data_IF_622840870531
#
_entry.id   IF_622840870531
#
_cell.length_a   1.000
_cell.length_b   1.000
_cell.length_c   1.000
_cell.angle_alpha   90.00
_cell.angle_beta   90.00
_cell.angle_gamma   90.00
#
_symmetry.space_group_name_H-M   'P 1'
#
loop_
_entity.id
_entity.type
_entity.pdbx_description
1 polymer ?
#
# COMPACT_ATOMS: atom_id res chain seq x y z
N UNK A 1 20.70 53.31 9.47
CA UNK A 1 20.04 52.63 8.50
C UNK A 1 20.30 51.29 8.44
N UNK A 2 19.61 50.12 9.11
CA UNK A 2 19.77 48.62 8.93
C UNK A 2 19.32 47.87 7.75
N UNK A 3 19.91 47.54 7.08
CA UNK A 3 19.71 46.94 5.87
C UNK A 3 19.37 45.15 6.61
N UNK A 4 17.97 44.98 6.90
CA UNK A 4 17.31 43.72 6.87
C UNK A 4 18.11 42.46 5.72
N UNK A 5 18.91 41.30 5.89
CA UNK A 5 19.05 40.23 4.88
C UNK A 5 18.02 39.24 5.10
N UNK A 6 17.20 39.55 4.13
CA UNK A 6 16.14 38.10 3.90
C UNK A 6 16.94 36.56 3.74
N UNK A 7 16.87 36.10 4.44
CA UNK A 7 17.51 34.88 3.82
C UNK A 7 16.50 34.23 2.97
N UNK A 8 16.69 33.64 1.94
CA UNK A 8 15.74 32.30 1.24
C UNK A 8 15.68 31.38 1.76
N UNK A 9 15.13 30.39 2.05
CA UNK A 9 15.53 29.11 2.42
C UNK A 9 15.62 28.39 0.92
N UNK A 10 17.12 27.54 0.84
CA UNK A 10 17.67 27.41 -0.39
C UNK A 10 16.74 25.47 -0.14
N UNK A 11 15.87 25.22 -0.63
CA UNK A 11 15.66 23.72 -0.70
C UNK A 11 16.47 22.88 -1.32
N UNK A 12 17.40 22.49 -0.31
CA UNK A 12 18.34 21.16 -1.22
C UNK A 12 17.42 19.81 -1.12
N UNK A 13 17.46 19.83 -2.77
CA UNK A 13 17.55 18.65 -3.46
C UNK A 13 18.22 17.57 -2.73
N UNK A 14 18.41 16.54 -2.27
CA UNK A 14 19.55 15.95 -2.28
C UNK A 14 18.96 14.73 -3.13
N UNK A 15 20.20 14.91 -4.23
CA UNK A 15 20.12 13.59 -4.90
C UNK A 15 20.63 12.52 -4.04
N UNK A 16 19.37 12.04 -3.85
CA UNK A 16 19.87 10.57 -3.43
C UNK A 16 20.67 9.56 -4.06
N UNK A 17 21.98 9.64 -3.57
CA UNK A 17 23.35 8.70 -3.68
C UNK A 17 22.42 6.98 -4.63
N UNK A 18 22.42 6.66 -5.45
CA UNK A 18 22.21 5.48 -5.60
C UNK A 18 22.96 4.43 -5.18
N UNK A 19 22.16 3.64 -4.31
CA UNK A 19 23.46 2.40 -3.49
C UNK A 19 22.89 1.50 -4.42
N UNK A 20 24.09 0.96 -4.51
CA UNK A 20 24.49 -0.71 -5.37
C UNK A 20 23.57 -1.51 -4.45
N UNK A 21 22.54 -1.82 -5.28
CA UNK A 21 21.41 -2.93 -4.93
C UNK A 21 21.91 -4.83 -5.06
N UNK A 22 22.50 -5.47 -4.25
CA UNK A 22 22.73 -6.58 -4.69
C UNK A 22 21.15 -7.12 -5.41
N UNK A 23 21.16 -8.37 -5.90
CA UNK A 23 19.73 -8.99 -5.93
C UNK A 23 18.96 -9.34 -4.99
N UNK A 24 19.09 -8.98 -3.75
CA UNK A 24 18.71 -9.49 -2.83
C UNK A 24 18.26 -8.14 -1.56
N UNK A 25 18.89 -7.13 -2.35
CA UNK A 25 18.52 -5.94 -1.47
C UNK A 25 16.94 -4.95 -1.97
N UNK A 26 16.26 -5.10 -1.15
CA UNK A 26 14.88 -4.94 -1.24
C UNK A 26 14.67 -3.38 -1.06
N UNK A 27 14.26 -2.30 -1.49
CA UNK A 27 14.30 -0.82 -1.17
C UNK A 27 12.54 -0.77 -0.74
N UNK A 28 12.21 -0.64 0.45
CA UNK A 28 10.78 -0.34 1.04
C UNK A 28 10.77 1.57 1.19
N UNK A 29 9.58 2.03 0.31
CA UNK A 29 9.21 3.23 0.50
C UNK A 29 7.98 3.20 1.36
N UNK A 30 8.41 3.92 2.24
CA UNK A 30 6.64 3.91 3.43
C UNK A 30 6.06 5.31 2.06
N UNK A 31 5.04 4.93 1.90
CA UNK A 31 4.01 6.04 1.12
C UNK A 31 3.22 7.12 2.94
N UNK A 32 3.82 8.44 2.65
CA UNK A 32 3.07 9.43 3.71
C UNK A 32 1.93 9.49 3.82
N UNK A 33 1.33 9.14 2.52
CA UNK A 33 -0.11 9.65 2.42
C UNK A 33 -1.23 8.80 2.56
N UNK A 34 -1.03 7.77 2.98
CA UNK A 34 -1.86 6.81 3.66
C UNK A 34 -1.96 7.17 4.73
N UNK A 35 -3.59 7.89 4.76
CA UNK A 35 -4.41 8.25 6.22
C UNK A 35 -4.71 6.81 6.56
N UNK A 36 -4.26 6.69 7.42
CA UNK A 36 -4.22 5.33 8.21
C UNK A 36 -5.87 4.92 8.47
N UNK A 37 -6.51 4.15 7.60
CA UNK A 37 -7.88 3.44 8.74
C UNK A 37 -7.94 3.40 10.09
N UNK A 38 -8.67 4.62 11.01
CA UNK A 38 -8.90 4.67 12.42
C UNK A 38 -9.97 3.66 12.05
N UNK A 39 -10.22 2.82 13.04
CA UNK A 39 -11.38 2.02 13.62
C UNK A 39 -11.79 2.18 14.31
N UNK A 40 -12.59 3.52 14.00
CA UNK A 40 -13.83 4.71 14.70
C UNK A 40 -14.88 3.38 15.47
N UNK A 41 -14.69 2.92 16.79
CA UNK A 41 -16.39 2.90 17.07
C UNK A 41 -17.03 3.43 17.69
N UNK A 42 -17.66 4.26 16.37
CA UNK A 42 -18.74 5.22 16.88
C UNK A 42 -19.56 5.00 16.93
N UNK A 43 -20.35 4.44 18.69
CA UNK A 43 -21.61 4.22 18.33
C UNK A 43 -22.53 4.94 18.90
N UNK A 44 -23.32 5.90 17.86
CA UNK A 44 -24.21 6.83 18.59
C UNK A 44 -25.98 5.80 18.53
N UNK A 45 -26.37 6.08 20.02
CA UNK A 45 -27.22 5.07 20.07
C UNK A 45 -28.44 5.93 19.24
N UNK A 46 -29.15 5.05 18.06
CA UNK A 46 -30.66 5.43 17.80
C UNK A 46 -31.60 4.51 18.07
N UNK A 47 -32.17 4.79 18.62
CA UNK A 47 -33.77 4.25 18.90
C UNK A 47 -34.15 3.85 17.74
N UNK A 48 -34.87 2.85 17.14
CA UNK A 48 -35.89 2.27 16.49
C UNK A 48 -35.54 1.08 15.05
N UNK A 49 -34.21 0.79 15.82
CA UNK A 49 -33.94 -0.60 14.52
C UNK A 49 -33.43 -1.33 15.67
N UNK A 50 -33.69 -2.65 15.95
CA UNK A 50 -33.13 -3.46 16.77
C UNK A 50 -32.22 -4.26 15.87
N UNK A 51 -31.86 -4.08 14.91
CA UNK A 51 -31.03 -4.76 14.04
C UNK A 51 -29.92 -4.57 13.96
N UNK A 52 -28.72 -4.82 14.13
CA UNK A 52 -26.93 -5.06 13.68
C UNK A 52 -26.36 -5.33 13.13
N UNK A 53 -25.21 -4.97 12.39
CA UNK A 53 -24.19 -5.75 11.84
C UNK A 53 -22.76 -6.33 12.64
N UNK A 54 -22.03 -7.30 12.74
CA UNK A 54 -21.19 -7.70 13.61
C UNK A 54 -20.03 -8.13 13.17
N UNK A 55 -18.96 -8.26 13.45
CA UNK A 55 -17.35 -8.78 13.21
C UNK A 55 -18.01 -10.12 13.89
N UNK A 56 -17.49 -11.35 12.82
CA UNK A 56 -17.18 -12.62 13.65
C UNK A 56 -16.29 -13.46 12.99
N UNK A 57 -15.38 -14.29 13.89
CA UNK A 57 -14.50 -15.09 13.00
C UNK A 57 -13.60 -14.15 12.61
N UNK A 58 -13.35 -12.47 12.92
CA UNK A 58 -12.34 -11.57 11.93
C UNK A 58 -10.29 -12.85 12.66
N UNK A 59 -9.93 -12.53 10.79
CA UNK A 59 -8.55 -12.82 10.96
C UNK A 59 -7.61 -11.88 10.17
N UNK A 60 -6.66 -11.11 11.03
CA UNK A 60 -5.85 -10.47 10.35
C UNK A 60 -4.42 -10.91 10.06
N UNK A 61 -4.01 -10.48 8.86
CA UNK A 61 -2.84 -10.85 8.35
C UNK A 61 -2.37 -10.11 7.00
N UNK A 62 -0.80 -10.35 6.95
CA UNK A 62 -0.37 -9.36 6.04
C UNK A 62 0.26 -10.73 4.65
N UNK A 63 0.24 -9.63 3.77
CA UNK A 63 0.72 -10.58 2.29
C UNK A 63 1.11 -9.34 1.28
N UNK A 64 2.15 -9.56 0.36
CA UNK A 64 2.73 -9.37 -0.60
C UNK A 64 2.00 -9.65 -2.10
N UNK A 65 1.49 -8.38 -2.63
CA UNK A 65 1.14 -8.94 -4.31
C UNK A 65 2.06 -9.60 -5.37
N UNK A 66 1.47 -9.30 -6.08
CA UNK A 66 3.05 -9.74 -7.42
C UNK A 66 3.17 -8.77 -7.58
N UNK A 67 4.54 -8.42 -8.36
CA UNK A 67 5.30 -7.73 -9.23
C UNK A 67 4.75 -7.13 -10.37
N UNK A 68 4.25 -5.65 -10.73
CA UNK A 68 3.93 -5.11 -11.51
C UNK A 68 5.16 -4.60 -11.97
N UNK A 69 5.42 -4.76 -13.72
CA UNK A 69 6.57 -4.03 -14.28
C UNK A 69 6.61 -2.31 -14.34
N UNK A 70 7.93 -2.17 -13.97
CA UNK A 70 7.70 -0.73 -13.90
C UNK A 70 8.40 0.10 -15.03
N UNK A 71 9.12 -0.56 -15.37
CA UNK A 71 10.30 -0.68 -16.50
C UNK A 71 10.53 -1.04 -17.53
N UNK A 72 11.05 -0.65 -18.82
CA UNK A 72 11.79 -1.38 -19.86
C UNK A 72 12.72 -2.51 -18.98
N UNK A 73 12.96 -3.40 -20.60
CA UNK A 73 14.50 -3.67 -20.08
C UNK A 73 15.89 -3.18 -20.05
N UNK A 74 16.56 -3.89 -19.20
CA UNK A 74 18.30 -3.54 -19.63
C UNK A 74 19.10 -4.49 -19.46
N UNK A 75 19.92 -4.43 -20.18
CA UNK A 75 21.23 -5.34 -20.40
C UNK A 75 22.58 -4.38 -19.89
N UNK A 76 22.77 -4.87 -18.50
CA UNK A 76 24.45 -3.60 -18.53
C UNK A 76 25.56 -5.00 -18.87
N UNK A 77 26.53 -4.16 -19.22
CA UNK A 77 27.98 -4.59 -19.62
C UNK A 77 28.72 -4.63 -18.31
N UNK A 78 29.99 -4.61 -18.61
CA UNK A 78 31.30 -4.61 -17.49
C UNK A 78 31.03 -3.84 -16.67
N UNK A 79 31.17 -2.14 -17.04
CA UNK A 79 30.57 -1.34 -15.60
C UNK A 79 29.51 -1.39 -14.81
N UNK A 80 28.76 -2.16 -15.36
CA UNK A 80 27.26 -2.09 -14.70
C UNK A 80 26.40 -1.32 -15.03
N UNK A 81 25.41 -0.58 -14.17
CA UNK A 81 24.33 0.40 -15.38
C UNK A 81 23.47 0.75 -13.85
N UNK A 82 22.51 1.71 -14.30
CA UNK A 82 20.94 2.02 -13.98
C UNK A 82 20.00 1.84 -14.90
N UNK A 83 19.09 1.69 -13.86
CA UNK A 83 17.78 1.42 -14.42
C UNK A 83 16.71 2.49 -13.59
N UNK A 84 15.47 2.74 -14.51
CA UNK A 84 14.73 3.66 -13.73
C UNK A 84 13.23 3.46 -13.76
N UNK A 85 12.29 3.38 -13.14
CA UNK A 85 11.22 3.19 -13.53
C UNK A 85 10.45 4.61 -14.95
N UNK A 86 9.89 4.17 -15.82
CA UNK A 86 9.22 4.73 -16.74
C UNK A 86 7.52 4.33 -16.40
N UNK A 87 6.61 3.50 -15.87
CA UNK A 87 5.57 3.12 -15.25
C UNK A 87 5.19 3.47 -14.09
N UNK A 88 4.03 4.26 -14.67
CA UNK A 88 3.06 4.49 -12.91
C UNK A 88 2.11 3.17 -12.50
N UNK A 89 2.30 2.50 -11.64
CA UNK A 89 1.43 1.63 -11.35
C UNK A 89 0.40 1.83 -10.00
N UNK A 90 -0.63 1.47 -9.81
CA UNK A 90 -1.55 1.71 -8.33
C UNK A 90 -1.86 0.60 -7.93
N UNK A 91 -2.06 0.64 -6.58
CA UNK A 91 -2.46 -0.83 -5.90
C UNK A 91 -3.68 0.13 -5.05
N UNK A 92 -4.86 -0.14 -4.92
CA UNK A 92 -5.68 0.27 -4.47
C UNK A 92 -6.95 -0.63 -3.00
N UNK A 93 -7.23 -0.20 -2.53
CA UNK A 93 -7.65 -0.88 -1.14
C UNK A 93 -8.57 -2.06 -2.16
N UNK A 94 -9.13 -3.21 -2.11
CA UNK A 94 -10.11 -4.57 -2.71
C UNK A 94 -11.10 -4.55 -1.35
N UNK A 95 -12.24 -4.82 -1.77
CA UNK A 95 -13.08 -5.31 -1.09
C UNK A 95 -14.18 -6.70 -1.67
N UNK A 96 -13.81 -7.67 -1.05
CA UNK A 96 -15.06 -8.41 -1.40
C UNK A 96 -15.96 -8.83 -0.53
N UNK A 97 -17.50 -8.81 -0.73
CA UNK A 97 -18.29 -9.39 0.10
C UNK A 97 -19.12 -8.21 0.74
N UNK A 98 -19.83 -8.19 1.55
CA UNK A 98 -19.95 -6.96 2.26
C UNK A 98 -19.74 -6.37 3.61
N UNK A 99 -19.42 -5.10 3.45
CA UNK A 99 -18.90 -4.83 4.63
C UNK A 99 -19.76 -3.52 5.25
N UNK A 100 -21.03 -3.70 5.02
CA UNK A 100 -22.09 -2.76 5.57
C UNK A 100 -22.36 -3.04 6.80
N UNK A 101 -22.07 -1.32 7.48
CA UNK A 101 -22.55 -1.45 9.06
C UNK A 101 -21.56 -2.10 10.25
N UNK A 102 -20.14 -2.06 9.60
CA UNK A 102 -19.18 -2.93 9.93
C UNK A 102 -17.84 -2.22 10.58
N UNK A 103 -18.19 -0.64 9.85
CA UNK A 103 -17.30 0.25 9.97
C UNK A 103 -15.64 0.25 9.86
N UNK A 104 -15.70 -0.35 9.13
CA UNK A 104 -14.61 -1.00 7.57
C UNK A 104 -14.17 0.30 6.85
N UNK A 105 -13.07 1.38 7.34
CA UNK A 105 -12.88 2.08 6.29
C UNK A 105 -11.92 1.60 5.07
N UNK A 106 -12.42 1.42 3.58
CA UNK A 106 -11.32 0.53 2.67
C UNK A 106 -11.13 1.80 1.83
N UNK A 107 -10.43 2.29 2.03
CA UNK A 107 -10.29 3.57 1.31
C UNK A 107 -8.34 3.23 1.30
N UNK A 108 -7.51 4.73 0.31
CA UNK A 108 -6.74 4.60 -0.12
C UNK A 108 -5.61 3.94 -1.40
N UNK A 109 -4.45 4.21 -1.31
CA UNK A 109 -3.73 3.12 -2.53
C UNK A 109 -2.30 3.55 -2.10
N UNK A 110 -1.35 2.86 -2.59
CA UNK A 110 -0.08 2.84 -3.22
C UNK A 110 0.21 2.64 -4.78
N UNK A 111 1.32 3.77 -5.02
CA UNK A 111 2.03 3.89 -6.34
C UNK A 111 2.91 3.47 -6.28
N UNK A 112 3.66 3.30 -7.50
CA UNK A 112 5.15 3.54 -8.04
C UNK A 112 5.31 5.05 -8.13
N UNK A 113 6.73 5.41 -7.94
CA UNK A 113 7.11 6.49 -8.51
C UNK A 113 7.60 6.51 -9.67
N UNK A 114 7.51 7.59 -10.54
CA UNK A 114 8.40 7.42 -12.24
C UNK A 114 9.86 8.13 -11.94
N UNK A 115 10.66 7.48 -12.36
CA UNK A 115 11.62 8.28 -12.31
C UNK A 115 12.79 7.70 -10.85
N UNK A 116 12.56 6.69 -10.01
CA UNK A 116 12.91 6.12 -8.81
C UNK A 116 14.07 4.99 -10.06
N UNK A 117 15.18 5.73 -9.35
CA UNK A 117 16.27 4.66 -10.07
C UNK A 117 16.77 3.35 -9.09
N UNK A 118 17.36 2.84 -9.80
CA UNK A 118 17.84 1.61 -8.96
C UNK A 118 19.85 1.43 -9.84
N UNK A 119 20.60 1.18 -9.07
CA UNK A 119 21.47 0.90 -9.92
C UNK A 119 21.81 -0.84 -10.04
N UNK A 120 22.46 -1.54 -11.03
CA UNK A 120 22.61 -2.44 -11.58
C UNK A 120 23.80 -2.86 -11.44
N UNK A 121 23.89 -4.19 -11.32
CA UNK A 121 25.34 -4.90 -11.03
C UNK A 121 26.05 -5.30 -12.83
N UNK A 122 27.06 -5.37 -13.11
CA UNK A 122 27.58 -6.15 -14.08
C UNK A 122 27.18 -6.65 -14.89
N UNK A 123 26.83 -7.55 -16.29
CA UNK A 123 26.22 -8.10 -16.93
C UNK A 123 25.03 -8.79 -16.08
N UNK A 124 24.12 -7.84 -16.31
CA UNK A 124 23.13 -8.45 -15.71
C UNK A 124 21.75 -8.30 -16.74
N UNK A 125 20.82 -8.77 -17.19
CA UNK A 125 19.50 -8.52 -17.79
C UNK A 125 18.33 -8.86 -16.62
N UNK A 126 17.80 -7.61 -16.67
CA UNK A 126 16.50 -7.06 -15.63
C UNK A 126 16.15 -6.16 -16.29
N UNK A 127 14.82 -6.10 -15.31
CA UNK A 127 14.16 -5.26 -15.64
C UNK A 127 13.04 -4.56 -13.93
N UNK A 128 12.81 -3.34 -13.87
CA UNK A 128 12.23 -3.24 -12.43
C UNK A 128 10.82 -3.87 -12.18
N UNK A 129 10.26 -4.28 -10.92
CA UNK A 129 8.90 -4.60 -10.91
C UNK A 129 8.78 -3.82 -9.61
N UNK A 130 7.65 -3.83 -9.09
CA UNK A 130 7.29 -2.90 -8.18
C UNK A 130 6.01 -3.59 -7.40
N UNK A 131 6.29 -3.53 -6.15
CA UNK A 131 4.65 -4.61 -5.18
C UNK A 131 4.50 -4.25 -4.25
N UNK A 132 3.20 -4.73 -3.50
CA UNK A 132 2.92 -3.88 -2.40
C UNK A 132 2.49 -4.73 -1.26
N UNK A 133 2.54 -4.17 0.12
CA UNK A 133 1.98 -5.07 1.33
C UNK A 133 0.68 -4.67 1.73
N UNK A 134 0.30 -6.03 1.82
CA UNK A 134 -0.99 -5.52 2.20
C UNK A 134 -1.55 -5.71 3.75
N UNK A 135 -2.01 -5.36 4.09
CA UNK A 135 -2.98 -5.74 5.48
C UNK A 135 -4.44 -6.03 5.03
N UNK A 136 -5.19 -7.31 5.29
CA UNK A 136 -5.58 -8.11 5.09
C UNK A 136 -6.28 -8.46 6.48
N UNK A 137 -8.06 -8.39 6.06
CA UNK A 137 -8.80 -8.58 6.84
C UNK A 137 -9.70 -9.62 6.50
N UNK A 138 -9.91 -10.79 7.39
CA UNK A 138 -11.26 -11.48 6.68
C UNK A 138 -12.32 -11.82 8.05
N UNK A 139 -13.74 -11.61 7.91
CA UNK A 139 -14.40 -12.28 8.51
C UNK A 139 -15.79 -12.56 7.65
N UNK A 140 -16.80 -12.87 9.08
CA UNK A 140 -18.31 -12.78 8.52
C UNK A 140 -19.04 -11.95 9.06
N UNK A 141 -19.65 -10.88 8.37
CA UNK A 141 -20.61 -9.68 8.70
C UNK A 141 -21.80 -10.74 9.27
N UNK A 142 -22.81 -10.60 10.46
CA UNK A 142 -23.55 -10.92 10.54
C UNK A 142 -24.30 -9.86 10.86
N UNK A 143 -25.73 -9.90 10.26
CA UNK A 143 -26.85 -8.94 10.99
C UNK A 143 -27.75 -9.74 11.43
N UNK A 144 -27.71 -9.31 12.62
CA UNK A 144 -28.96 -10.51 13.81
C UNK A 144 -29.46 -8.74 14.61
N UNK A 145 -30.88 -9.93 14.92
CA UNK A 145 -32.12 -9.02 15.73
C UNK A 145 -31.16 -8.99 17.51
N UNK A 146 -30.58 -7.71 18.32
CA UNK A 146 -30.14 -7.17 19.61
C UNK A 146 -31.01 -7.74 20.28
N UNK A 147 -32.24 -7.94 20.41
CA UNK A 147 -33.30 -8.48 21.24
C UNK A 147 -33.22 -10.13 21.62
N UNK A 148 -32.93 -10.86 19.96
CA UNK A 148 -33.05 -12.04 20.30
C UNK A 148 -32.01 -12.70 20.26
N UNK A 149 -31.20 -11.79 19.74
CA UNK A 149 -29.88 -12.59 19.67
C UNK A 149 -29.41 -13.50 18.08
N UNK A 150 -30.89 -13.83 17.30
CA UNK A 150 -31.38 -14.31 16.31
C UNK A 150 -30.44 -14.19 15.07
N UNK A 151 -29.44 -14.52 14.03
CA UNK A 151 -28.60 -13.71 12.80
C UNK A 151 -30.24 -13.97 11.77
N UNK A 152 -29.79 -12.98 11.36
CA UNK A 152 -30.71 -12.82 10.17
C UNK A 152 -30.30 -13.46 8.62
N UNK A 153 -28.86 -13.17 9.04
CA UNK A 153 -27.98 -12.88 7.30
C UNK A 153 -26.33 -12.99 7.98
N UNK A 154 -25.80 -13.90 7.29
CA UNK A 154 -24.44 -14.08 7.53
C UNK A 154 -23.74 -14.13 5.89
N UNK A 155 -22.68 -12.83 5.78
CA UNK A 155 -21.95 -12.74 4.81
C UNK A 155 -20.34 -12.75 4.80
N UNK A 156 -19.46 -13.62 4.18
CA UNK A 156 -18.13 -13.80 4.69
C UNK A 156 -17.89 -12.65 3.82
N UNK A 157 -16.79 -11.62 4.41
CA UNK A 157 -15.73 -10.42 3.57
C UNK A 157 -14.62 -10.57 3.37
N UNK A 158 -13.67 -9.90 2.92
CA UNK A 158 -12.12 -9.51 3.07
C UNK A 158 -11.53 -8.76 2.30
N UNK A 159 -11.05 -7.60 3.32
CA UNK A 159 -10.60 -6.33 2.65
C UNK A 159 -9.30 -6.38 2.49
N UNK A 160 -8.55 -6.07 2.01
CA UNK A 160 -7.13 -5.62 1.93
C UNK A 160 -6.78 -4.38 1.41
N UNK A 161 -5.65 -3.62 2.47
CA UNK A 161 -5.52 -2.68 2.65
C UNK A 161 -3.67 -2.41 2.16
N UNK A 162 -3.78 -1.30 0.93
CA UNK A 162 -2.19 -1.52 0.72
C UNK A 162 -1.59 -0.63 2.22
N UNK A 163 -0.54 -0.70 2.53
CA UNK A 163 0.65 -0.22 3.01
C UNK A 163 1.86 0.57 2.68
N UNK A 164 2.62 -0.33 2.03
CA UNK A 164 3.50 0.04 1.58
C UNK A 164 3.99 -0.14 0.13
N UNK A 165 4.70 -0.11 -0.68
CA UNK A 165 5.55 -0.48 -1.97
C UNK A 165 7.11 -1.18 -1.94
N UNK A 166 7.40 -1.68 -2.54
CA UNK A 166 9.02 -2.03 -3.14
C UNK A 166 8.84 -2.38 -4.49
N UNK A 167 10.62 -1.72 -4.94
CA UNK A 167 11.00 -2.41 -6.00
C UNK A 167 11.98 -3.04 -5.81
N UNK A 168 12.25 -4.07 -6.76
CA UNK A 168 12.96 -4.75 -6.96
C UNK A 168 13.31 -5.29 -8.85
N UNK A 169 14.56 -5.69 -8.74
CA UNK A 169 15.28 -5.81 -10.09
C UNK A 169 14.92 -7.80 -10.57
N UNK A 170 14.48 -7.92 -11.29
CA UNK A 170 13.71 -8.95 -11.96
C UNK A 170 14.59 -9.55 -13.23
N UNK A 171 15.38 -10.80 -13.22
CA UNK A 171 16.01 -11.07 -14.51
C UNK A 171 14.79 -11.83 -15.40
N UNK A 172 15.52 -11.70 -16.62
CA UNK A 172 14.51 -11.87 -17.72
C UNK A 172 14.96 -12.51 -18.71
#
# INVERSE_FOLDING_TARGET
>A
MMAGLMMVPTNNVFAQEGKYVDEKDIVVIESSELERPTIEENIKPRFVNDFRNRKKNVRTYNEWSSFKRVSDNIHTGNAGGSISSNKLVKFECSVSGNISGLNISANGSVSSSIGYTLNVTKNKRVYMGYRVYYKVETGINEYYDIVTGKVIRSNSYTVKIPQYGEYKLINY
#
